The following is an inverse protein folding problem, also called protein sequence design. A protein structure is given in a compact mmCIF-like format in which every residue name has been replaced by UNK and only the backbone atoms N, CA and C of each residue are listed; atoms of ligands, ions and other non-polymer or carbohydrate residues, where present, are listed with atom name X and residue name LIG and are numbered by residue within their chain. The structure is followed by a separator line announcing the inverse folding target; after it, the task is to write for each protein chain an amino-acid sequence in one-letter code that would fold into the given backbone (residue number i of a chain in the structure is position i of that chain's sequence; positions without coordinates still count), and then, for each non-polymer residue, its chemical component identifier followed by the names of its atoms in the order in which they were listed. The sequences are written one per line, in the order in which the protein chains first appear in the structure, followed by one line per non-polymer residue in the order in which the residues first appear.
data_IF_842887793264
#
_entry.id   IF_842887793264
#
_cell.length_a   1.000
_cell.length_b   1.000
_cell.length_c   1.000
_cell.angle_alpha   90.00
_cell.angle_beta   90.00
_cell.angle_gamma   90.00
#
_symmetry.space_group_name_H-M   'P 1'
#
loop_
_entity.id
_entity.type
_entity.pdbx_description
1 polymer ?
#
# COMPACT_ATOMS: atom_id res chain seq x y z
N UNK A 1 13.85 5.86 -21.87
CA UNK A 1 12.40 6.08 -20.70
C UNK A 1 12.44 4.84 -20.19
N UNK A 2 11.88 4.59 -18.94
CA UNK A 2 12.40 4.06 -18.12
C UNK A 2 10.50 3.37 -17.82
N UNK A 3 10.03 2.58 -18.39
CA UNK A 3 8.78 2.61 -18.02
C UNK A 3 8.75 1.67 -16.66
N UNK A 4 8.48 1.69 -15.68
CA UNK A 4 8.05 1.14 -14.27
C UNK A 4 7.37 -0.29 -14.98
N UNK A 5 7.20 -1.29 -14.46
CA UNK A 5 6.93 -2.40 -14.75
C UNK A 5 5.29 -2.49 -13.94
N UNK A 6 4.06 -2.03 -14.53
CA UNK A 6 3.02 -1.62 -13.79
C UNK A 6 2.65 -3.13 -13.68
N UNK A 7 2.30 -3.79 -12.37
CA UNK A 7 1.77 -5.24 -12.08
C UNK A 7 0.72 -4.70 -12.83
N UNK A 8 0.26 -5.76 -13.14
CA UNK A 8 -1.20 -6.80 -13.98
C UNK A 8 -1.62 -7.19 -12.40
N UNK A 9 -2.88 -6.47 -12.22
CA UNK A 9 -3.72 -7.30 -10.87
C UNK A 9 -4.82 -8.92 -11.88
N UNK A 10 -5.32 -7.98 -12.74
CA UNK A 10 -6.48 -8.52 -13.46
C UNK A 10 -6.77 -8.32 -14.54
N UNK A 11 -6.67 -8.93 -15.78
CA UNK A 11 -6.97 -8.74 -17.19
C UNK A 11 -8.60 -9.74 -17.69
N UNK A 12 -9.53 -8.35 -18.44
CA UNK A 12 -11.00 -9.58 -18.87
C UNK A 12 -10.44 -9.06 -20.17
N UNK A 13 -10.11 -10.16 -21.56
CA UNK A 13 -10.10 -10.25 -22.69
C UNK A 13 -11.08 -10.05 -23.86
N UNK A 14 -12.45 -9.84 -23.29
CA UNK A 14 -13.71 -9.75 -23.95
C UNK A 14 -14.46 -8.29 -23.24
N UNK A 15 -13.78 -7.29 -23.57
CA UNK A 15 -14.62 -6.37 -22.98
C UNK A 15 -14.43 -5.01 -23.76
N UNK A 16 -16.02 -4.54 -24.54
CA UNK A 16 -15.69 -3.67 -25.23
C UNK A 16 -15.93 -2.13 -24.20
N UNK A 17 -15.33 -1.08 -24.86
CA UNK A 17 -14.97 0.63 -24.89
C UNK A 17 -16.06 0.92 -26.04
N UNK A 18 -16.62 1.92 -25.66
CA UNK A 18 -17.64 2.52 -26.73
C UNK A 18 -17.95 1.73 -27.91
N UNK A 19 -17.16 1.49 -28.86
CA UNK A 19 -17.78 1.04 -30.21
C UNK A 19 -16.64 -0.37 -30.68
N UNK A 20 -15.34 0.03 -29.47
CA UNK A 20 -13.77 -1.30 -29.54
C UNK A 20 -14.39 -2.07 -29.20
N UNK A 21 -14.09 -3.15 -29.43
CA UNK A 21 -13.52 -4.45 -28.79
C UNK A 21 -11.88 -4.36 -28.05
N UNK A 22 -11.39 -5.31 -27.29
CA UNK A 22 -10.34 -5.30 -26.21
C UNK A 22 -10.53 -5.44 -24.90
N UNK A 23 -9.40 -5.44 -24.42
CA UNK A 23 -8.88 -5.74 -23.14
C UNK A 23 -9.13 -4.84 -21.59
N UNK A 24 -9.57 -5.04 -21.18
CA UNK A 24 -9.58 -4.49 -19.69
C UNK A 24 -8.56 -4.86 -18.50
N UNK A 25 -7.82 -4.18 -18.28
CA UNK A 25 -6.92 -4.11 -17.33
C UNK A 25 -7.09 -3.64 -16.10
N UNK A 26 -6.89 -4.47 -14.56
CA UNK A 26 -6.68 -3.41 -13.69
C UNK A 26 -5.25 -3.70 -13.16
N UNK A 27 -4.60 -2.73 -13.00
CA UNK A 27 -2.98 -2.62 -12.29
C UNK A 27 -3.25 -1.99 -11.00
N UNK A 28 -1.89 -2.38 -10.62
CA UNK A 28 -2.00 -1.75 -9.34
C UNK A 28 -2.60 -0.52 -8.75
N UNK A 29 -1.99 0.49 -9.65
CA UNK A 29 -2.41 2.00 -9.88
C UNK A 29 -3.51 2.47 -10.53
N UNK A 30 -3.85 1.89 -11.50
CA UNK A 30 -5.01 2.49 -12.30
C UNK A 30 -5.71 1.52 -13.24
N UNK A 31 -6.97 1.34 -13.44
CA UNK A 31 -7.72 1.08 -14.33
C UNK A 31 -7.43 1.21 -15.93
N UNK A 32 -6.35 0.54 -17.14
CA UNK A 32 -6.63 0.59 -18.51
C UNK A 32 -7.36 -0.13 -19.41
N UNK A 33 -7.60 0.17 -20.30
CA UNK A 33 -7.93 -0.65 -21.67
C UNK A 33 -7.81 -0.47 -23.04
N UNK A 34 -6.94 -1.76 -23.67
CA UNK A 34 -6.52 -1.67 -24.89
C UNK A 34 -7.40 -2.05 -25.92
N UNK A 35 -7.13 -1.56 -26.46
CA UNK A 35 -8.23 -2.13 -27.69
C UNK A 35 -7.56 -2.90 -28.85
N UNK A 36 -8.39 -4.05 -29.36
CA UNK A 36 -7.66 -5.63 -29.62
C UNK A 36 -6.67 -5.44 -30.85
N UNK A 37 -6.73 -4.17 -31.71
CA UNK A 37 -5.93 -4.11 -32.71
C UNK A 37 -5.14 -3.01 -33.15
N UNK A 38 -4.80 -2.35 -31.22
CA UNK A 38 -3.81 -1.32 -30.71
C UNK A 38 -2.98 -1.46 -30.16
N UNK A 39 -1.73 -1.63 -30.41
CA UNK A 39 -0.77 -1.61 -29.16
C UNK A 39 -0.64 -0.57 -28.30
N UNK A 40 -1.55 0.17 -28.38
CA UNK A 40 -1.85 1.58 -27.41
C UNK A 40 -3.12 1.99 -26.46
N UNK A 41 -2.57 1.94 -25.04
CA UNK A 41 -3.81 2.09 -24.11
C UNK A 41 -4.72 3.36 -24.95
N UNK A 42 -6.04 2.81 -25.04
CA UNK A 42 -7.11 3.88 -25.46
C UNK A 42 -7.70 4.54 -23.77
N UNK A 43 -7.99 3.97 -23.23
CA UNK A 43 -8.29 4.74 -21.67
C UNK A 43 -7.34 4.49 -20.48
N UNK A 44 -7.14 5.32 -19.61
CA UNK A 44 -6.37 4.95 -18.59
C UNK A 44 -7.07 6.17 -17.27
N UNK A 45 -7.15 4.94 -16.24
CA UNK A 45 -7.82 6.18 -15.21
C UNK A 45 -6.91 5.61 -14.12
N UNK A 46 -6.51 6.45 -13.36
CA UNK A 46 -5.82 6.29 -12.10
C UNK A 46 -7.01 6.37 -10.49
N UNK A 47 -6.78 5.16 -10.11
CA UNK A 47 -7.93 5.19 -9.05
C UNK A 47 -7.61 6.40 -7.81
N UNK A 48 -6.90 7.15 -8.05
CA UNK A 48 -7.21 8.30 -7.11
C UNK A 48 -8.29 9.49 -8.47
N UNK A 49 -8.53 8.91 -9.29
CA UNK A 49 -9.68 9.99 -9.73
C UNK A 49 -10.79 9.65 -10.15
N UNK A 50 -10.80 7.96 -9.64
CA UNK A 50 -11.79 7.59 -9.57
C UNK A 50 -12.95 7.82 -8.31
N UNK A 51 -14.40 8.25 -8.22
CA UNK A 51 -14.98 8.83 -7.34
C UNK A 51 -16.17 7.43 -7.32
N UNK A 52 -16.42 6.99 -7.71
CA UNK A 52 -17.06 5.35 -7.49
C UNK A 52 -17.09 4.43 -8.94
N UNK A 53 -17.37 3.84 -8.97
CA UNK A 53 -18.01 2.81 -9.81
C UNK A 53 -19.99 2.16 -9.64
N UNK A 54 -20.28 1.69 -10.68
CA UNK A 54 -21.29 1.21 -10.95
C UNK A 54 -21.68 0.07 -11.48
N UNK A 55 -22.33 -0.87 -11.47
CA UNK A 55 -22.96 -2.15 -12.36
C UNK A 55 -24.46 -1.84 -12.85
N UNK A 56 -24.24 -2.47 -14.24
CA UNK A 56 -25.62 -2.59 -14.64
C UNK A 56 -26.86 -3.27 -13.90
N UNK A 57 -27.91 -3.36 -13.35
CA UNK A 57 -28.97 -4.05 -12.23
C UNK A 57 -29.29 -5.35 -13.07
N UNK A 58 -29.88 -6.09 -12.30
CA UNK A 58 -29.83 -7.55 -12.85
C UNK A 58 -31.31 -7.40 -14.05
N UNK A 59 -31.01 -8.13 -14.86
CA UNK A 59 -32.15 -8.48 -15.96
C UNK A 59 -31.58 -7.50 -16.98
N UNK A 60 -30.83 -6.87 -17.06
CA UNK A 60 -30.75 -5.89 -18.08
C UNK A 60 -29.72 -6.78 -18.94
N UNK A 61 -29.94 -6.62 -20.31
CA UNK A 61 -29.39 -7.70 -21.73
C UNK A 61 -28.10 -6.94 -21.84
N UNK A 62 -27.30 -5.92 -21.16
CA UNK A 62 -26.30 -5.13 -21.22
C UNK A 62 -25.50 -5.48 -19.85
N UNK A 63 -24.19 -6.19 -19.82
CA UNK A 63 -23.53 -6.50 -18.27
C UNK A 63 -22.53 -5.34 -18.79
N UNK A 64 -22.69 -4.08 -17.68
CA UNK A 64 -21.53 -3.25 -17.73
C UNK A 64 -21.63 -3.05 -16.56
N UNK A 65 -20.04 -2.15 -16.54
CA UNK A 65 -19.62 -1.36 -15.68
C UNK A 65 -19.19 -0.18 -15.71
N UNK A 66 -19.31 0.75 -14.95
CA UNK A 66 -19.32 2.09 -15.12
C UNK A 66 -18.57 2.39 -14.06
N UNK A 67 -17.46 3.62 -14.52
CA UNK A 67 -16.22 3.92 -13.73
C UNK A 67 -16.82 6.12 -14.01
N UNK A 68 -16.91 6.37 -12.68
CA UNK A 68 -17.44 7.73 -12.75
C UNK A 68 -16.22 8.43 -12.05
N UNK A 69 -15.24 9.38 -12.68
CA UNK A 69 -14.66 10.36 -12.46
C UNK A 69 -14.90 11.29 -11.75
N UNK A 70 -13.74 11.97 -10.70
CA UNK A 70 -13.48 12.96 -9.59
C UNK A 70 -14.32 14.62 -10.53
N UNK A 71 -14.04 14.46 -11.90
CA UNK A 71 -13.89 15.17 -12.91
C UNK A 71 -15.68 15.70 -13.94
N UNK A 72 -16.20 14.77 -13.59
CA UNK A 72 -17.93 14.57 -13.91
C UNK A 72 -17.83 13.39 -14.64
N UNK A 73 -16.42 13.04 -15.64
CA UNK A 73 -16.89 12.69 -17.18
C UNK A 73 -16.96 10.61 -16.31
N UNK A 74 -16.81 10.29 -17.26
CA UNK A 74 -17.11 8.04 -16.85
C UNK A 74 -17.21 7.79 -17.94
N UNK A 75 -16.42 6.20 -17.85
CA UNK A 75 -16.67 5.50 -18.75
C UNK A 75 -16.90 3.81 -18.51
N UNK A 76 -17.78 3.68 -19.63
CA UNK A 76 -18.90 2.07 -19.34
C UNK A 76 -17.85 1.31 -20.03
N UNK A 77 -17.65 0.03 -19.85
CA UNK A 77 -17.08 -0.89 -19.67
C UNK A 77 -18.30 -1.95 -19.99
N UNK A 78 -18.30 -2.37 -21.25
CA UNK A 78 -19.33 -3.70 -21.36
C UNK A 78 -18.45 -5.11 -21.66
N UNK A 79 -18.87 -5.93 -20.80
CA UNK A 79 -18.39 -7.31 -20.85
C UNK A 79 -19.15 -8.61 -21.94
N UNK A 80 -18.58 -8.61 -22.88
CA UNK A 80 -18.97 -9.59 -23.74
C UNK A 80 -18.26 -11.05 -24.24
N UNK A 81 -18.17 -12.18 -23.06
CA UNK A 81 -17.75 -13.27 -22.87
C UNK A 81 -18.82 -14.13 -23.80
N UNK A 82 -17.99 -14.96 -24.42
CA UNK A 82 -18.91 -15.31 -25.42
C UNK A 82 -19.11 -16.68 -25.00
N UNK A 83 -18.72 -17.10 -24.10
CA UNK A 83 -19.24 -18.29 -22.82
C UNK A 83 -20.97 -18.00 -22.21
N UNK A 84 -21.41 -16.74 -22.29
CA UNK A 84 -22.89 -16.67 -22.20
C UNK A 84 -22.98 -15.04 -20.88
N UNK A 85 -24.12 -15.14 -20.62
CA UNK A 85 -24.49 -13.82 -19.64
C UNK A 85 -23.90 -14.07 -18.43
N UNK A 86 -23.73 -15.66 -17.84
CA UNK A 86 -23.43 -15.97 -16.79
C UNK A 86 -22.15 -15.96 -16.79
N UNK A 87 -21.19 -16.04 -17.84
CA UNK A 87 -19.47 -15.91 -17.44
C UNK A 87 -19.56 -14.26 -17.94
N UNK A 88 -20.06 -13.61 -18.53
CA UNK A 88 -20.21 -11.78 -18.36
C UNK A 88 -20.39 -11.19 -17.50
N UNK A 89 -21.27 -11.38 -16.44
CA UNK A 89 -21.65 -11.55 -14.97
C UNK A 89 -20.70 -11.64 -14.29
N UNK A 90 -19.66 -13.08 -13.84
CA UNK A 90 -18.68 -13.07 -13.50
C UNK A 90 -17.47 -12.24 -13.50
N UNK A 91 -17.13 -12.23 -14.94
CA UNK A 91 -16.07 -11.43 -15.28
C UNK A 91 -16.09 -9.76 -14.61
N UNK A 92 -17.32 -9.30 -14.85
CA UNK A 92 -18.01 -7.85 -14.45
C UNK A 92 -18.31 -7.80 -12.82
N UNK A 93 -18.38 -8.84 -12.52
CA UNK A 93 -18.01 -9.27 -10.71
C UNK A 93 -16.80 -9.13 -10.22
N UNK A 94 -16.11 -10.09 -10.49
CA UNK A 94 -14.42 -10.30 -10.56
C UNK A 94 -13.91 -8.54 -10.67
N UNK A 95 -13.90 -8.14 -11.63
CA UNK A 95 -13.55 -6.37 -11.85
C UNK A 95 -14.49 -5.64 -10.77
N UNK A 96 -15.47 -5.68 -10.09
CA UNK A 96 -16.13 -5.01 -9.99
C UNK A 96 -15.77 -5.34 -8.19
N UNK A 97 -15.28 -6.23 -7.58
CA UNK A 97 -14.83 -6.71 -6.52
C UNK A 97 -13.42 -6.38 -6.20
N UNK A 98 -12.60 -6.49 -7.11
CA UNK A 98 -11.09 -6.19 -7.08
C UNK A 98 -10.95 -4.59 -6.80
N UNK A 99 -12.10 -3.84 -7.60
CA UNK A 99 -12.29 -2.30 -7.56
C UNK A 99 -12.79 -1.71 -6.32
N UNK A 100 -13.83 -2.79 -5.32
CA UNK A 100 -14.29 -2.35 -4.56
C UNK A 100 -13.10 -2.49 -3.08
N UNK A 101 -12.36 -3.16 -3.36
CA UNK A 101 -10.86 -3.71 -2.52
C UNK A 101 -10.01 -2.48 -3.02
N UNK A 102 -9.60 -2.03 -3.66
CA UNK A 102 -8.51 -1.00 -4.08
C UNK A 102 -9.07 0.20 -3.56
N UNK A 103 -10.05 0.99 -4.50
CA UNK A 103 -10.61 2.30 -4.30
C UNK A 103 -10.24 2.91 -2.73
N UNK A 104 -11.04 2.44 -1.78
CA UNK A 104 -11.06 2.91 -0.18
C UNK A 104 -9.57 2.89 -0.04
N UNK A 105 -8.66 1.92 -0.05
CA UNK A 105 -7.25 2.10 0.45
C UNK A 105 -6.35 2.91 -0.46
N UNK A 106 -6.20 3.51 -1.85
CA UNK A 106 -6.32 4.56 -1.95
C UNK A 106 -6.96 5.78 -2.25
N UNK A 107 -8.16 6.03 -1.52
CA UNK A 107 -8.79 7.24 -0.59
C UNK A 107 -8.10 7.78 0.52
N UNK A 108 -7.82 6.49 0.98
CA UNK A 108 -7.01 6.86 2.20
C UNK A 108 -5.75 6.75 2.17
N UNK A 109 -4.80 6.67 1.42
CA UNK A 109 -3.39 6.85 0.91
C UNK A 109 -3.74 8.55 0.41
N UNK A 110 -4.37 8.73 -0.53
CA UNK A 110 -5.11 10.20 -0.82
C UNK A 110 -5.22 11.16 -0.07
N UNK A 111 -6.07 10.55 1.47
CA UNK A 111 -6.17 11.61 2.39
C UNK A 111 -4.96 12.07 3.76
N UNK A 112 -4.42 10.44 3.59
CA UNK A 112 -2.98 10.41 4.25
C UNK A 112 -1.90 11.12 3.98
N UNK A 113 -1.69 11.01 2.53
CA UNK A 113 -0.79 12.59 2.03
C UNK A 113 -1.12 13.72 1.85
N UNK A 114 -2.70 13.99 1.78
CA UNK A 114 -2.74 15.02 1.87
C UNK A 114 -2.29 16.09 3.15
N UNK A 115 -3.34 15.23 4.80
CA UNK A 115 -2.58 15.44 5.84
C UNK A 115 -1.30 15.70 5.91
N UNK A 116 -0.50 15.14 5.52
CA UNK A 116 0.86 15.16 5.54
C UNK A 116 1.53 16.39 5.08
N UNK A 117 1.03 16.78 3.37
CA UNK A 117 1.52 17.87 3.03
C UNK A 117 0.83 19.15 3.87
N UNK A 118 -0.32 18.94 4.38
CA UNK A 118 -1.04 20.00 4.96
C UNK A 118 -0.21 19.80 6.48
N UNK A 119 0.62 18.95 7.31
CA UNK A 119 1.25 19.08 7.97
C UNK A 119 2.72 19.76 8.00
N UNK A 120 3.52 19.89 6.79
CA UNK A 120 4.70 20.18 6.42
C UNK A 120 4.51 21.83 6.19
N UNK A 121 3.40 21.97 5.54
CA UNK A 121 3.01 23.21 5.42
C UNK A 121 2.80 24.34 6.47
N UNK A 122 2.10 23.71 7.50
CA UNK A 122 1.85 23.86 8.84
C UNK A 122 3.27 24.38 9.65
N UNK A 123 4.15 23.44 9.58
CA UNK A 123 5.19 23.01 10.22
C UNK A 123 6.41 24.38 10.14
N UNK A 124 6.35 24.93 8.72
CA UNK A 124 6.91 25.60 7.63
C UNK A 124 6.36 26.35 7.22
N UNK A 125 6.64 27.97 7.65
CA UNK A 125 5.94 29.29 7.64
C UNK A 125 6.04 29.61 6.05
N UNK A 126 7.59 29.67 6.08
CA UNK A 126 7.72 29.72 4.72
C UNK A 126 7.57 29.49 3.84
N UNK A 127 7.31 27.77 3.87
CA UNK A 127 6.84 26.98 2.51
C UNK A 127 5.71 27.31 2.36
N UNK A 128 4.63 27.70 3.56
CA UNK A 128 3.25 27.60 3.75
C UNK A 128 2.87 28.98 2.52
N UNK A 129 3.75 30.06 3.18
CA UNK A 129 3.60 31.28 2.06
C UNK A 129 4.43 31.02 0.59
N UNK A 130 5.02 30.52 0.51
CA UNK A 130 5.57 30.25 -1.25
C UNK A 130 4.45 29.20 -1.56
N UNK A 131 3.64 28.73 -1.10
CA UNK A 131 2.62 27.81 -1.34
C UNK A 131 1.74 28.67 -1.41
N UNK A 132 1.32 29.31 -0.57
CA UNK A 132 -0.08 30.34 -1.58
C UNK A 132 0.42 31.40 -2.51
N UNK A 133 2.24 31.79 -2.67
CA UNK A 133 2.09 32.54 -3.64
C UNK A 133 2.55 32.46 -4.65
N UNK A 134 2.68 30.89 -5.19
CA UNK A 134 2.79 29.94 -6.45
C UNK A 134 1.63 29.44 -6.69
N UNK A 135 0.93 28.47 -5.54
CA UNK A 135 0.05 27.71 -5.89
C UNK A 135 -1.64 28.00 -6.18
N UNK A 136 -1.94 29.30 -5.50
CA UNK A 136 -3.31 29.86 -4.93
C UNK A 136 -3.37 31.12 -6.54
N UNK A 137 -2.01 31.28 -6.52
CA UNK A 137 -2.22 32.29 -7.71
C UNK A 137 -1.99 31.74 -9.00
N UNK A 138 -2.66 30.26 -8.95
CA UNK A 138 -2.47 29.60 -9.85
C UNK A 138 -0.77 29.69 -11.27
N UNK A 139 0.08 30.22 -10.74
CA UNK A 139 1.39 29.83 -10.99
C UNK A 139 2.52 29.11 -11.72
N UNK A 140 1.70 27.52 -10.48
CA UNK A 140 2.04 26.63 -10.58
C UNK A 140 0.92 25.78 -10.03
N UNK A 141 0.72 24.68 -10.79
CA UNK A 141 0.13 23.28 -10.30
C UNK A 141 0.35 23.15 -8.45
N UNK A 142 -0.39 22.38 -7.66
CA UNK A 142 0.03 22.05 -6.50
C UNK A 142 0.97 20.68 -6.79
N UNK A 143 0.57 19.61 -7.69
CA UNK A 143 1.99 18.73 -7.63
C UNK A 143 3.17 19.36 -8.67
N UNK A 144 3.33 20.47 -9.23
CA UNK A 144 4.25 20.59 -9.53
C UNK A 144 5.14 21.06 -8.01
N UNK A 145 4.45 22.16 -7.61
CA UNK A 145 5.02 23.13 -6.41
C UNK A 145 5.76 21.64 -5.34
N UNK A 146 4.86 20.53 -5.23
CA UNK A 146 4.91 19.21 -4.27
C UNK A 146 6.29 18.15 -5.00
N UNK A 147 6.56 18.36 -6.11
CA UNK A 147 7.91 17.73 -6.96
C UNK A 147 9.19 18.21 -6.68
N UNK A 148 8.88 19.90 -7.07
CA UNK A 148 10.03 21.39 -7.08
C UNK A 148 10.48 21.27 -5.65
N UNK A 149 9.76 22.41 -5.36
CA UNK A 149 10.28 23.48 -4.08
C UNK A 149 9.87 22.85 -2.75
N UNK A 150 8.64 21.47 -2.30
CA UNK A 150 8.41 20.70 -1.54
C UNK A 150 9.62 19.31 -1.24
N UNK A 151 10.33 19.36 -2.15
CA UNK A 151 11.01 18.15 -2.08
C UNK A 151 12.26 17.50 -1.03
N UNK A 152 12.43 18.57 -0.60
CA UNK A 152 13.55 18.46 0.75
C UNK A 152 12.93 18.30 1.67
N UNK A 153 11.31 18.84 1.90
CA UNK A 153 10.50 18.68 2.97
C UNK A 153 9.73 17.42 2.76
N UNK A 154 9.83 16.83 1.60
CA UNK A 154 8.79 15.25 1.82
C UNK A 154 9.99 14.42 1.83
N UNK A 155 11.15 14.40 1.64
CA UNK A 155 12.36 13.47 1.96
C UNK A 155 12.91 13.44 3.06
N UNK A 156 13.09 14.33 3.72
CA UNK A 156 13.77 14.83 5.12
C UNK A 156 12.94 13.53 5.83
N UNK A 157 11.76 13.50 5.56
CA UNK A 157 11.15 12.71 6.85
C UNK A 157 11.00 11.40 6.56
N UNK A 158 10.82 10.63 5.10
CA UNK A 158 11.65 9.60 5.01
C UNK A 158 13.07 9.20 5.51
N UNK A 159 13.74 10.02 5.92
CA UNK A 159 15.16 9.57 6.59
C UNK A 159 14.87 9.58 7.67
N UNK A 160 13.90 10.49 8.22
CA UNK A 160 13.42 10.93 10.05
C UNK A 160 13.52 9.49 10.76
N UNK A 161 13.25 8.14 10.26
CA UNK A 161 12.95 6.89 10.96
C UNK A 161 14.52 6.87 10.86
N UNK A 162 15.42 7.21 11.79
CA UNK A 162 16.46 7.16 12.19
C UNK A 162 16.34 5.80 13.06
N UNK A 163 16.18 4.45 12.70
CA UNK A 163 16.27 3.39 13.92
C UNK A 163 17.43 3.77 15.09
N UNK A 164 17.16 3.62 16.53
CA UNK A 164 17.29 3.94 17.67
C UNK A 164 18.54 3.38 17.71
N UNK A 165 19.78 3.45 18.05
CA UNK A 165 21.55 2.78 17.78
C UNK A 165 20.91 2.24 19.09
N UNK A 166 21.01 0.16 19.04
CA UNK A 166 21.19 -0.50 20.58
C UNK A 166 22.26 -0.20 20.89
N UNK A 167 22.48 0.45 22.02
CA UNK A 167 23.77 0.71 22.89
C UNK A 167 24.15 -0.65 23.48
N UNK A 168 25.48 -0.78 23.65
CA UNK A 168 26.24 -2.02 24.09
C UNK A 168 25.76 -2.48 25.32
N UNK A 169 25.31 -1.94 26.07
CA UNK A 169 24.77 -1.87 27.86
C UNK A 169 23.74 -2.21 27.50
N UNK A 170 22.74 -2.73 26.58
CA UNK A 170 20.79 -2.96 26.47
C UNK A 170 20.98 -4.14 27.29
N UNK A 171 21.86 -5.12 26.97
CA UNK A 171 21.46 -6.64 27.21
C UNK A 171 21.70 -6.88 28.60
N UNK A 172 22.51 -5.94 29.13
CA UNK A 172 22.87 -5.83 30.70
C UNK A 172 22.03 -5.49 31.58
N UNK A 173 20.59 -4.67 31.27
CA UNK A 173 19.47 -3.84 31.79
C UNK A 173 18.78 -5.34 32.09
N UNK A 174 18.62 -6.43 31.21
CA UNK A 174 17.72 -7.35 31.21
C UNK A 174 18.07 -8.17 32.71
N UNK A 175 17.01 -7.90 33.79
CA UNK A 175 17.46 -8.91 34.55
C UNK A 175 16.64 -10.01 34.47
N UNK A 176 16.76 -11.20 35.14
CA UNK A 176 15.64 -12.37 35.11
C UNK A 176 14.75 -12.00 36.97
N UNK A 177 13.66 -12.30 36.08
CA UNK A 177 12.63 -12.30 37.15
C UNK A 177 12.34 -13.72 37.64
N UNK A 178 11.98 -13.85 39.03
CA UNK A 178 11.44 -15.26 39.89
C UNK A 178 10.27 -15.19 39.94
N UNK A 179 9.78 -16.22 39.32
CA UNK A 179 8.35 -16.47 39.30
C UNK A 179 8.46 -17.62 39.83
N UNK A 180 8.34 -17.13 41.47
CA UNK A 180 7.65 -17.95 42.96
C UNK A 180 7.85 -19.68 43.02
N UNK A 181 8.26 -20.20 41.58
CA UNK A 181 8.28 -21.85 41.63
C UNK A 181 9.44 -22.07 40.75
N UNK A 182 10.41 -21.85 40.86
CA UNK A 182 11.83 -22.04 40.53
C UNK A 182 11.85 -21.92 39.24
N UNK A 183 11.20 -21.14 37.94
CA UNK A 183 11.44 -20.75 36.80
C UNK A 183 12.12 -19.58 37.03
N UNK A 184 12.76 -19.37 35.95
CA UNK A 184 13.18 -18.08 35.31
C UNK A 184 11.91 -17.68 34.33
N UNK A 185 11.80 -15.77 34.44
CA UNK A 185 11.07 -15.06 33.62
C UNK A 185 11.93 -14.03 33.24
N UNK A 186 12.15 -13.92 31.63
CA UNK A 186 12.69 -12.79 31.44
C UNK A 186 10.82 -11.57 30.67
N UNK A 187 10.88 -10.44 30.99
CA UNK A 187 9.98 -9.71 30.94
C UNK A 187 10.47 -8.96 29.54
N UNK A 188 10.33 -8.90 28.29
CA UNK A 188 11.11 -8.39 27.01
C UNK A 188 9.56 -7.71 26.51
N UNK A 189 10.06 -6.14 26.29
CA UNK A 189 8.98 -5.82 25.61
C UNK A 189 9.35 -5.66 24.07
N UNK A 190 8.21 -5.55 23.30
CA UNK A 190 8.65 -6.10 21.39
C UNK A 190 9.81 -4.76 21.70
N UNK A 191 10.02 -4.22 21.56
CA UNK A 191 11.38 -3.22 21.55
C UNK A 191 12.69 -3.60 21.79
N UNK A 192 12.10 -4.41 23.12
CA UNK A 192 13.84 -5.29 23.30
C UNK A 192 13.84 -6.58 22.49
N UNK A 193 12.81 -6.92 21.94
CA UNK A 193 13.35 -8.16 21.12
C UNK A 193 13.97 -8.40 20.08
N UNK A 194 13.05 -6.73 19.26
CA UNK A 194 13.56 -5.91 17.98
C UNK A 194 14.76 -5.61 18.11
N UNK A 195 15.78 -4.80 19.42
CA UNK A 195 17.04 -4.75 19.34
C UNK A 195 17.79 -5.92 19.41
N UNK A 196 17.28 -6.98 20.21
CA UNK A 196 17.58 -8.45 20.42
C UNK A 196 18.27 -9.14 18.55
N UNK A 197 17.32 -8.93 17.97
CA UNK A 197 17.07 -9.27 16.46
C UNK A 197 18.11 -8.53 15.34
N UNK A 198 18.11 -7.28 15.94
CA UNK A 198 18.92 -6.49 15.10
C UNK A 198 20.94 -6.84 15.57
N UNK A 199 21.14 -7.05 16.85
CA UNK A 199 21.95 -7.45 17.63
C UNK A 199 22.39 -8.89 16.80
N UNK A 200 21.72 -9.95 17.00
CA UNK A 200 21.57 -11.13 16.94
C UNK A 200 21.50 -11.78 15.82
N UNK A 201 20.96 -11.57 14.35
CA UNK A 201 19.99 -12.03 13.09
C UNK A 201 19.98 -13.45 13.27
N UNK A 202 20.88 -14.18 13.86
CA UNK A 202 21.00 -15.80 14.12
C UNK A 202 19.54 -16.03 15.11
N UNK A 203 19.73 -15.61 15.88
CA UNK A 203 18.40 -15.27 17.24
C UNK A 203 16.95 -15.20 16.59
N UNK A 204 17.10 -14.01 15.39
CA UNK A 204 16.40 -14.03 14.65
C UNK A 204 15.21 -15.05 14.15
N UNK A 205 16.36 -16.02 13.08
CA UNK A 205 16.25 -16.82 12.25
C UNK A 205 15.86 -18.04 12.93
N UNK A 206 16.27 -18.09 14.39
CA UNK A 206 15.72 -19.31 15.17
C UNK A 206 14.82 -19.03 15.76
N UNK A 207 14.06 -17.68 15.83
CA UNK A 207 12.87 -17.57 16.91
C UNK A 207 11.74 -18.11 15.93
N UNK A 208 11.94 -17.25 14.51
CA UNK A 208 11.05 -17.53 13.32
C UNK A 208 10.95 -19.17 12.66
N UNK A 209 11.36 -19.61 13.26
CA UNK A 209 11.46 -21.69 12.71
C UNK A 209 10.74 -22.26 14.17
N UNK A 210 11.09 -21.77 15.23
CA UNK A 210 11.07 -22.31 16.09
C UNK A 210 9.56 -22.39 16.89
N UNK A 211 9.36 -20.78 17.05
CA UNK A 211 8.63 -20.04 17.66
C UNK A 211 7.11 -19.80 16.52
N UNK A 212 6.46 -20.05 16.85
CA UNK A 212 5.13 -21.10 18.28
C UNK A 212 5.27 -22.52 17.92
N UNK A 213 6.24 -23.22 16.80
CA UNK A 213 5.56 -24.20 16.28
C UNK A 213 6.69 -25.46 17.18
N UNK A 214 7.15 -25.10 17.60
CA UNK A 214 7.91 -26.12 18.44
C UNK A 214 8.37 -25.48 20.06
N UNK A 215 8.07 -24.55 20.57
CA UNK A 215 8.28 -23.60 21.96
C UNK A 215 7.83 -22.45 21.82
N UNK A 216 7.08 -21.88 23.26
CA UNK A 216 6.51 -20.94 23.60
C UNK A 216 7.87 -19.99 23.07
N UNK A 217 7.10 -18.51 23.01
CA UNK A 217 7.77 -17.17 22.95
C UNK A 217 8.98 -17.34 24.27
N UNK A 218 8.16 -17.36 25.24
CA UNK A 218 8.70 -17.51 27.06
C UNK A 218 10.24 -18.68 27.25
N UNK A 219 9.19 -19.75 26.47
CA UNK A 219 10.73 -21.04 26.61
C UNK A 219 11.62 -20.67 25.58
N UNK A 220 11.60 -20.10 24.54
CA UNK A 220 12.57 -19.39 23.81
C UNK A 220 13.36 -18.19 24.27
N UNK A 221 12.99 -17.40 24.69
CA UNK A 221 13.96 -16.34 25.49
C UNK A 221 14.65 -16.58 26.69
N UNK A 222 14.02 -17.75 27.43
CA UNK A 222 14.40 -18.50 28.64
C UNK A 222 15.69 -19.19 28.11
N UNK A 223 15.47 -20.44 27.60
CA UNK A 223 16.63 -20.89 26.86
C UNK A 223 17.80 -19.98 25.89
N UNK A 224 17.84 -18.83 25.38
CA UNK A 224 18.70 -17.67 24.64
C UNK A 224 19.43 -16.94 25.94
N UNK A 225 18.77 -16.70 26.54
CA UNK A 225 19.18 -15.86 28.18
C UNK A 225 20.36 -16.71 28.68
N UNK A 226 19.83 -18.20 28.88
CA UNK A 226 20.65 -19.14 29.94
C UNK A 226 22.06 -20.16 28.85
N UNK A 227 21.71 -19.77 27.34
CA UNK A 227 22.69 -20.36 26.59
C UNK A 227 24.07 -19.23 26.90
N UNK A 228 25.35 -19.93 26.37
CA UNK A 228 26.36 -19.65 26.37
C UNK A 228 26.54 -18.45 25.30
N UNK A 229 25.55 -18.21 24.36
CA UNK A 229 25.51 -17.18 23.63
C UNK A 229 25.20 -15.88 23.98
N UNK A 230 24.73 -15.92 25.04
CA UNK A 230 24.48 -14.35 26.01
C UNK A 230 25.68 -13.97 26.93
N UNK A 231 26.33 -14.65 27.64
CA UNK A 231 27.74 -14.63 28.39
C UNK A 231 28.62 -14.95 27.52
N UNK A 232 29.12 -14.96 26.73
CA UNK A 232 29.88 -14.36 25.48
C UNK A 232 30.45 -12.86 25.63
#
# INVERSE_FOLDING_TARGET
MTTSSEDVLLQMSEVKYKKGDGTLYVMNERLAWMAEHRDTVAVSHRFHDIKLQKISPEGKPKVQLQVVLHDGNSSTFHFVNRSGTAAQIADRDKVKELLQQLLPNFKKKVNKELEEKNRILMEHPNLLQLYRDLVITKVLSSEEFWATHAKQYTQNQATQKQDIGVSGAFLADIKPQTDGCNGLRYNLTADIIQCIFKTYPAVKRKYQEHVPAKLTESDFWTKFFQSHYFHR
#
